data_IF_792076574790
#
_entry.id   IF_792076574790
#
_cell.length_a   1.000
_cell.length_b   1.000
_cell.length_c   1.000
_cell.angle_alpha   90.00
_cell.angle_beta   90.00
_cell.angle_gamma   90.00
#
_symmetry.space_group_name_H-M   'P 1'
#
loop_
_entity.id
_entity.type
_entity.pdbx_description
1 polymer ?
#
# COMPACT_ATOMS: atom_id res chain seq x y z
N UNK A 1 6.08 20.27 10.65
CA UNK A 1 6.49 19.22 9.69
C UNK A 1 6.18 17.57 10.00
N UNK A 2 5.56 17.17 11.38
CA UNK A 2 4.91 16.16 11.95
C UNK A 2 3.49 15.99 10.89
N UNK A 3 2.57 16.74 10.73
CA UNK A 3 1.52 16.91 9.89
C UNK A 3 1.49 16.70 8.72
N UNK A 4 2.38 16.80 7.95
CA UNK A 4 3.27 16.66 6.54
C UNK A 4 3.88 15.53 6.40
N UNK A 5 4.53 14.97 6.90
CA UNK A 5 4.63 13.36 6.64
C UNK A 5 3.59 12.51 6.94
N UNK A 6 2.89 13.04 8.21
CA UNK A 6 1.67 11.56 8.40
C UNK A 6 0.64 12.06 6.91
N UNK A 7 0.22 12.67 6.74
CA UNK A 7 -0.67 13.55 5.60
C UNK A 7 0.41 12.56 3.98
N UNK A 8 1.53 12.55 4.20
CA UNK A 8 2.60 11.95 3.38
C UNK A 8 2.62 10.61 3.34
N UNK A 9 2.43 10.12 4.31
CA UNK A 9 2.41 8.34 4.37
C UNK A 9 0.55 7.79 4.52
N UNK A 10 -0.23 8.34 4.66
CA UNK A 10 -1.56 7.96 4.43
C UNK A 10 -2.05 8.58 2.95
N UNK A 11 -1.39 8.96 1.73
CA UNK A 11 -0.96 9.33 0.69
C UNK A 11 -0.70 8.04 0.03
N UNK A 12 0.61 7.98 0.67
CA UNK A 12 1.19 6.92 0.33
C UNK A 12 0.59 5.53 0.21
N UNK A 13 0.15 5.43 1.51
CA UNK A 13 -0.72 3.78 1.58
C UNK A 13 -1.91 3.77 0.77
N UNK A 14 -2.59 5.20 0.51
CA UNK A 14 -3.91 4.84 -0.60
C UNK A 14 -3.51 4.93 -1.94
N UNK A 15 -2.06 5.71 -2.71
CA UNK A 15 -1.61 5.02 -3.87
C UNK A 15 -1.50 3.31 -3.98
N UNK A 16 -0.90 2.92 -2.91
CA UNK A 16 -0.20 1.62 -2.73
C UNK A 16 -1.29 0.75 -3.19
N UNK A 17 -2.23 0.77 -2.46
CA UNK A 17 -3.93 -0.14 -2.18
C UNK A 17 -4.38 0.18 -3.55
N UNK A 18 -4.90 1.41 -4.27
CA UNK A 18 -5.43 1.36 -5.90
C UNK A 18 -4.50 0.86 -6.50
N UNK A 19 -2.90 0.62 -6.70
CA UNK A 19 -1.96 0.10 -7.60
C UNK A 19 -2.13 -1.18 -7.00
N UNK A 20 -2.62 -2.12 -5.95
CA UNK A 20 -2.89 -3.36 -5.60
C UNK A 20 -4.01 -3.97 -6.71
N UNK A 21 -5.00 -3.05 -6.58
CA UNK A 21 -6.34 -3.25 -6.83
C UNK A 21 -6.65 -3.26 -8.48
N UNK A 22 -5.51 -2.22 -9.27
CA UNK A 22 -5.61 -2.36 -10.52
C UNK A 22 -4.70 -3.40 -11.14
N UNK A 23 -3.62 -4.00 -10.44
CA UNK A 23 -2.72 -5.03 -10.42
C UNK A 23 -3.82 -6.46 -10.42
N UNK A 24 -4.82 -6.47 -9.12
CA UNK A 24 -5.89 -7.47 -9.12
C UNK A 24 -6.92 -7.51 -10.38
N UNK A 25 -6.97 -6.46 -10.65
CA UNK A 25 -8.29 -6.46 -12.14
C UNK A 25 -7.71 -7.13 -13.03
N UNK A 26 -5.93 -6.37 -13.37
CA UNK A 26 -5.46 -7.10 -14.42
C UNK A 26 -5.56 -8.55 -14.54
N UNK A 27 -4.98 -9.41 -13.12
CA UNK A 27 -5.22 -10.63 -13.06
C UNK A 27 -6.31 -11.43 -13.61
N UNK A 28 -7.39 -10.80 -12.97
CA UNK A 28 -8.39 -11.58 -13.03
C UNK A 28 -8.95 -11.35 -15.03
N UNK A 29 -8.13 -10.52 -15.84
CA UNK A 29 -8.61 -10.98 -16.97
C UNK A 29 -8.37 -11.72 -17.98
N UNK A 30 -9.22 -12.39 -18.15
CA UNK A 30 -9.13 -13.50 -19.00
C UNK A 30 -8.42 -13.46 -20.53
N UNK A 31 -7.61 -14.15 -21.39
CA UNK A 31 -6.49 -13.82 -22.39
C UNK A 31 -5.14 -13.26 -22.00
N UNK A 32 -4.60 -13.05 -20.65
CA UNK A 32 -3.14 -12.30 -20.19
C UNK A 32 -2.48 -13.76 -20.60
N UNK A 33 -1.71 -14.02 -21.17
CA UNK A 33 -0.73 -14.72 -21.37
C UNK A 33 0.49 -15.02 -19.95
N UNK A 34 0.91 -16.60 -19.85
CA UNK A 34 1.33 -16.52 -18.69
C UNK A 34 2.46 -15.50 -18.04
N UNK A 35 3.51 -15.45 -19.38
CA UNK A 35 4.32 -14.74 -18.52
C UNK A 35 4.43 -13.06 -18.18
N UNK A 36 3.34 -12.59 -18.51
CA UNK A 36 2.64 -11.18 -17.92
C UNK A 36 1.47 -11.71 -16.49
N UNK A 37 0.72 -13.22 -16.01
CA UNK A 37 0.21 -12.90 -15.29
C UNK A 37 1.35 -13.09 -13.88
N UNK A 38 2.98 -13.91 -14.64
CA UNK A 38 3.84 -13.92 -13.74
C UNK A 38 4.39 -12.77 -13.00
N UNK A 39 4.46 -11.36 -14.03
CA UNK A 39 5.10 -10.34 -13.50
C UNK A 39 3.92 -9.41 -12.93
N UNK A 40 2.69 -9.49 -12.63
CA UNK A 40 1.72 -8.68 -12.28
C UNK A 40 1.76 -9.50 -10.97
N UNK A 41 1.77 -11.18 -10.49
CA UNK A 41 1.72 -11.98 -9.52
C UNK A 41 2.82 -11.43 -8.21
N UNK A 42 3.88 -11.36 -9.64
CA UNK A 42 5.37 -10.77 -8.44
C UNK A 42 5.42 -8.91 -8.31
N UNK A 43 4.31 -8.23 -9.03
CA UNK A 43 4.06 -6.93 -8.58
C UNK A 43 2.93 -6.81 -6.96
N UNK A 44 2.16 -7.71 -6.96
CA UNK A 44 1.72 -7.71 -6.24
C UNK A 44 1.84 -7.68 -4.64
N UNK A 45 3.01 -9.10 -4.80
CA UNK A 45 4.14 -9.30 -3.63
C UNK A 45 4.86 -8.36 -3.43
N UNK A 46 5.17 -7.32 -4.08
CA UNK A 46 6.04 -6.04 -3.80
C UNK A 46 5.07 -5.01 -3.39
N UNK A 47 3.63 -4.73 -3.72
CA UNK A 47 2.93 -3.94 -3.23
C UNK A 47 2.65 -4.16 -1.92
N UNK A 48 2.05 -5.30 -2.03
CA UNK A 48 1.75 -5.88 -0.10
C UNK A 48 3.04 -5.97 0.72
N UNK A 49 4.51 -5.78 0.53
CA UNK A 49 4.93 -5.64 1.19
C UNK A 49 5.64 -3.73 1.45
N UNK A 50 5.07 -3.57 0.44
CA UNK A 50 5.52 -2.06 0.36
C UNK A 50 4.20 -1.54 1.11
N UNK A 51 3.22 -1.56 1.25
CA UNK A 51 2.11 -1.46 2.10
C UNK A 51 2.32 -1.60 3.70
N UNK A 52 2.52 -2.63 3.61
CA UNK A 52 3.24 -3.47 4.80
C UNK A 52 4.05 -1.88 5.28
N UNK A 53 5.26 -2.10 4.87
CA UNK A 53 6.22 -0.76 5.03
C UNK A 53 5.82 0.71 5.11
N UNK A 54 4.65 0.89 4.35
CA UNK A 54 4.27 2.38 4.30
C UNK A 54 2.95 2.45 5.49
N UNK A 55 2.31 1.31 6.29
CA UNK A 55 1.77 1.15 7.52
C UNK A 55 2.77 1.58 8.82
N UNK A 56 3.70 0.73 8.63
CA UNK A 56 4.90 1.03 9.88
C UNK A 56 5.27 2.41 9.59
N UNK A 57 5.36 3.60 8.92
CA UNK A 57 5.79 4.51 8.67
C UNK A 57 4.59 5.52 8.90
N UNK A 58 3.30 5.29 8.75
CA UNK A 58 1.87 5.78 9.34
C UNK A 58 1.99 5.78 10.63
N UNK A 59 1.64 4.30 11.05
CA UNK A 59 2.15 4.45 12.51
C UNK A 59 3.02 5.03 13.50
N UNK A 60 4.26 4.89 12.73
CA UNK A 60 5.37 6.48 13.37
C UNK A 60 4.81 7.60 13.79
N UNK A 61 4.12 8.15 12.82
CA UNK A 61 3.91 9.62 12.38
C UNK A 61 2.37 9.68 13.31
N UNK A 62 1.34 8.51 13.12
CA UNK A 62 0.70 8.30 13.86
C UNK A 62 0.49 8.69 15.32
N UNK A 63 1.87 8.35 16.16
CA UNK A 63 2.10 8.12 17.29
C UNK A 63 2.31 9.64 18.06
N UNK A 64 3.06 10.54 16.95
CA UNK A 64 3.75 11.68 17.32
C UNK A 64 2.67 12.57 16.67
N UNK A 65 1.64 12.60 16.46
CA UNK A 65 0.59 13.62 16.20
C UNK A 65 -0.07 13.86 17.94
N UNK A 66 -0.71 14.97 17.45
CA UNK A 66 -1.74 15.50 18.55
C UNK A 66 -2.82 15.83 18.13
N UNK A 67 -4.18 15.66 18.15
CA UNK A 67 -3.81 13.98 18.97
C UNK A 67 -3.57 13.41 18.28
N UNK A 68 -3.36 12.51 19.44
CA UNK A 68 -3.07 10.79 18.75
C UNK A 68 -3.56 9.94 17.88
N UNK A 69 -3.43 9.42 16.58
CA UNK A 69 -4.08 8.72 15.15
C UNK A 69 -3.99 7.65 16.03
N UNK A 70 -5.41 6.25 15.32
CA UNK A 70 -5.54 5.44 15.74
C UNK A 70 -4.07 4.86 14.50
N UNK A 71 -3.76 3.74 15.19
CA UNK A 71 -2.46 3.02 14.14
C UNK A 71 -3.71 1.85 13.83
N UNK A 72 -2.86 1.41 12.96
CA UNK A 72 -3.63 0.71 11.52
C UNK A 72 -2.71 -0.80 11.69
N UNK A 73 -3.06 -1.65 11.52
CA UNK A 73 -2.82 -3.07 11.86
C UNK A 73 -3.45 -4.16 10.12
N UNK A 74 -2.29 -4.99 10.05
CA UNK A 74 -2.19 -5.70 8.60
C UNK A 74 -1.87 -6.80 9.48
N UNK A 75 -3.29 -7.81 8.78
CA UNK A 75 -3.47 -8.87 9.47
C UNK A 75 -3.59 -10.01 7.89
#
# INVERSE_FOLDING_TARGET
>A
LVHHRFYKAVKNIEQLVVMQLLELTELKMSGLGYKLRTQNSKALKTCTAAIKNAIEHYNKYAAEFDPLKALLIWD
#
